data_IF_171014116835
#
_entry.id   IF_171014116835
#
_cell.length_a   1.000
_cell.length_b   1.000
_cell.length_c   1.000
_cell.angle_alpha   90.00
_cell.angle_beta   90.00
_cell.angle_gamma   90.00
#
_symmetry.space_group_name_H-M   'P 1'
#
loop_
_entity.id
_entity.type
_entity.pdbx_description
1 polymer ?
#
# COMPACT_ATOMS: atom_id res chain seq x y z
N UNK A 1 -6.07 -13.01 -1.72
CA UNK A 1 -6.93 -11.88 -2.80
C UNK A 1 -6.31 -10.04 -2.14
N UNK A 2 -5.21 -10.19 -2.46
CA UNK A 2 -5.03 -8.87 -2.07
C UNK A 2 -5.49 -7.30 -2.18
N UNK A 3 -6.71 -7.76 -2.72
CA UNK A 3 -6.99 -6.53 -3.58
C UNK A 3 -7.53 -5.15 -3.28
N UNK A 4 -7.98 -5.02 -2.17
CA UNK A 4 -8.46 -3.68 -1.17
C UNK A 4 -7.53 -3.04 -0.11
N UNK A 5 -6.56 -3.60 0.12
CA UNK A 5 -5.90 -3.57 1.85
C UNK A 5 -5.04 -1.98 1.49
N UNK A 6 -4.47 -1.66 0.74
CA UNK A 6 -4.10 -0.51 0.34
C UNK A 6 -4.50 0.77 0.35
N UNK A 7 -5.21 0.59 -0.18
CA UNK A 7 -6.80 1.90 -0.87
C UNK A 7 -7.53 1.78 0.52
N UNK A 8 -8.06 0.80 1.24
CA UNK A 8 -8.84 1.33 2.22
C UNK A 8 -7.68 1.58 3.60
N UNK A 9 -6.25 1.15 3.67
CA UNK A 9 -5.56 2.02 4.62
C UNK A 9 -5.65 3.47 4.36
N UNK A 10 -5.12 3.76 3.25
CA UNK A 10 -4.72 4.78 2.70
C UNK A 10 -6.15 5.57 2.78
N UNK A 11 -7.06 5.59 2.10
CA UNK A 11 -8.62 5.85 2.57
C UNK A 11 -9.02 6.50 4.42
N UNK A 12 -8.17 5.50 4.86
CA UNK A 12 -8.72 6.00 6.60
C UNK A 12 -7.99 7.02 6.73
N UNK A 13 -6.99 7.19 6.14
CA UNK A 13 -5.81 8.56 6.40
C UNK A 13 -6.12 9.66 5.78
N UNK A 14 -6.89 9.82 4.63
CA UNK A 14 -6.99 10.73 3.87
C UNK A 14 -8.89 11.23 4.86
N UNK A 15 -8.68 12.48 5.17
CA UNK A 15 -9.66 12.89 5.95
C UNK A 15 -10.56 13.81 5.11
N UNK A 16 -10.15 13.72 3.60
CA UNK A 16 -10.90 14.79 2.60
C UNK A 16 -11.03 14.09 1.35
N UNK A 17 -12.46 14.35 0.96
CA UNK A 17 -13.19 13.45 -0.10
C UNK A 17 -12.45 13.44 -1.44
N UNK A 18 -11.57 14.94 -1.98
CA UNK A 18 -11.40 15.15 -3.06
C UNK A 18 -10.14 14.79 -3.10
N UNK A 19 -9.27 14.64 -1.93
CA UNK A 19 -8.19 14.09 -1.99
C UNK A 19 -8.40 12.48 -2.11
N UNK A 20 -8.99 11.85 -1.47
CA UNK A 20 -9.46 10.15 -1.52
C UNK A 20 -9.77 10.14 -3.27
N UNK A 21 -10.52 10.96 -4.02
CA UNK A 21 -10.97 10.34 -5.43
C UNK A 21 -10.02 10.18 -5.97
N UNK A 22 -8.75 11.76 -6.23
CA UNK A 22 -8.10 11.67 -6.86
C UNK A 22 -7.04 10.40 -6.39
N UNK A 23 -6.98 10.14 -5.32
CA UNK A 23 -5.85 9.04 -5.38
C UNK A 23 -6.64 7.63 -5.62
N UNK A 24 -7.91 7.18 -5.22
CA UNK A 24 -8.24 5.95 -5.46
C UNK A 24 -7.82 5.20 -6.78
N UNK A 25 -8.13 6.21 -7.70
CA UNK A 25 -7.21 5.76 -9.16
C UNK A 25 -6.27 5.40 -9.03
N UNK A 26 -5.01 6.22 -8.55
CA UNK A 26 -3.82 5.71 -8.35
C UNK A 26 -4.01 3.98 -7.42
N UNK A 27 -4.08 4.33 -6.30
CA UNK A 27 -4.04 3.02 -5.27
C UNK A 27 -4.63 1.77 -5.92
N UNK A 28 -5.53 2.04 -7.03
CA UNK A 28 -5.62 0.67 -7.39
C UNK A 28 -4.62 -0.36 -8.38
N UNK A 29 -3.74 0.61 -9.16
CA UNK A 29 -2.58 0.67 -9.94
C UNK A 29 -1.44 0.17 -8.23
N UNK A 30 -1.09 0.38 -7.40
CA UNK A 30 -0.19 0.34 -6.46
C UNK A 30 -0.80 -0.96 -6.16
N UNK A 31 -2.20 -1.51 -6.17
CA UNK A 31 -2.36 -2.69 -5.33
C UNK A 31 -2.11 -3.71 -6.17
N UNK A 32 -2.32 -3.61 -7.54
CA UNK A 32 -1.76 -4.75 -8.55
C UNK A 32 -0.82 -4.57 -8.86
N UNK A 33 0.49 -3.35 -8.79
CA UNK A 33 1.88 -3.71 -8.19
C UNK A 33 2.41 -4.52 -6.93
N UNK A 34 1.45 -4.18 -5.94
CA UNK A 34 2.09 -5.11 -4.77
C UNK A 34 2.01 -6.62 -4.47
N UNK A 35 0.53 -6.47 -4.97
CA UNK A 35 -0.30 -8.25 -5.59
C UNK A 35 0.86 -8.82 -6.27
N UNK A 36 1.28 -8.33 -7.71
CA UNK A 36 2.30 -8.60 -8.61
C UNK A 36 3.71 -8.93 -7.52
N UNK A 37 4.04 -8.26 -7.00
CA UNK A 37 5.51 -8.31 -6.25
C UNK A 37 5.07 -9.04 -5.06
N UNK A 38 4.14 -9.65 -4.65
CA UNK A 38 3.64 -10.63 -3.54
C UNK A 38 3.86 -11.62 -4.44
N UNK A 39 2.74 -12.38 -5.50
CA UNK A 39 2.32 -13.13 -6.09
C UNK A 39 3.79 -13.79 -6.85
N UNK A 40 4.59 -12.77 -7.77
CA UNK A 40 5.58 -13.48 -8.22
C UNK A 40 6.73 -13.67 -8.04
N UNK A 41 6.91 -13.85 -6.79
CA UNK A 41 8.24 -14.72 -6.03
C UNK A 41 7.76 -15.67 -5.59
N UNK A 42 6.57 -16.29 -6.05
CA UNK A 42 5.68 -17.63 -5.41
C UNK A 42 6.69 -19.15 -6.23
N UNK A 43 7.70 -18.41 -7.21
CA UNK A 43 8.97 -19.24 -7.57
C UNK A 43 10.08 -19.12 -6.66
N UNK A 44 10.64 -19.05 -6.17
CA UNK A 44 11.48 -18.54 -5.12
C UNK A 44 11.52 -17.95 -3.74
N UNK A 45 12.05 -18.27 -2.53
CA UNK A 45 12.12 -17.97 -1.42
C UNK A 45 11.43 -16.66 -0.52
N UNK A 46 10.23 -16.88 -0.22
CA UNK A 46 9.26 -16.14 0.29
C UNK A 46 9.63 -14.31 -0.05
N UNK A 47 8.20 -13.99 -0.44
CA UNK A 47 8.36 -12.64 -0.98
C UNK A 47 9.33 -11.54 0.23
N UNK A 48 9.97 -11.05 -0.07
CA UNK A 48 10.40 -10.05 1.19
C UNK A 48 9.38 -9.07 2.08
N UNK A 49 9.13 -9.44 2.93
CA UNK A 49 7.54 -8.55 2.93
C UNK A 49 8.07 -7.12 3.41
N UNK A 50 9.62 -6.83 3.85
CA UNK A 50 10.01 -5.62 3.65
C UNK A 50 10.17 -4.84 2.20
N UNK A 51 10.57 -5.92 1.34
CA UNK A 51 10.50 -5.22 -0.24
C UNK A 51 8.94 -4.73 -0.74
N UNK A 52 8.38 -5.84 -0.58
CA UNK A 52 7.09 -5.37 -0.57
C UNK A 52 5.97 -4.10 -0.22
N UNK A 53 6.60 -4.05 1.56
CA UNK A 53 6.21 -2.61 2.10
C UNK A 53 6.65 -1.71 1.40
N UNK A 54 7.99 -1.49 1.39
CA UNK A 54 8.74 -0.41 0.64
C UNK A 54 8.19 -0.15 -0.42
N UNK A 55 7.91 -1.03 -1.31
CA UNK A 55 7.64 -0.75 -2.71
C UNK A 55 6.08 0.19 -2.19
N UNK A 56 5.30 -0.53 -1.39
CA UNK A 56 3.78 0.23 -1.71
C UNK A 56 3.84 1.91 -0.96
N UNK A 57 4.91 1.82 0.08
CA UNK A 57 5.62 3.00 0.81
C UNK A 57 6.01 4.25 -0.50
N UNK A 58 6.55 4.21 -1.66
CA UNK A 58 7.40 4.70 -2.27
C UNK A 58 6.24 4.71 -3.88
N UNK A 59 5.35 3.93 -4.05
CA UNK A 59 4.40 4.28 -4.83
C UNK A 59 3.23 5.26 -3.66
N UNK A 60 3.08 5.09 -2.90
CA UNK A 60 2.26 5.91 -2.08
C UNK A 60 2.67 7.35 -1.95
N UNK A 61 3.92 7.81 -1.50
CA UNK A 61 4.83 8.96 -1.20
C UNK A 61 4.58 9.25 -3.28
N UNK A 62 4.62 8.74 -3.97
CA UNK A 62 4.60 9.53 -5.43
C UNK A 62 3.54 10.17 -5.66
N UNK A 63 1.91 9.34 -5.30
CA UNK A 63 0.90 9.56 -5.96
C UNK A 63 0.17 10.52 -4.96
N UNK A 64 0.65 10.58 -3.76
CA UNK A 64 -0.08 11.25 -2.67
C UNK A 64 0.88 12.71 -2.50
N UNK A 65 0.29 13.87 -2.28
CA UNK A 65 0.89 14.97 -1.66
C UNK A 65 1.88 14.50 -0.32
N UNK A 66 2.74 15.87 -0.28
CA UNK A 66 3.78 15.50 0.29
C UNK A 66 3.54 15.42 1.53
N UNK A 67 2.67 16.91 2.05
CA UNK A 67 2.53 16.88 3.22
C UNK A 67 1.75 15.41 3.81
N UNK A 68 0.61 15.11 3.37
CA UNK A 68 -0.28 13.75 3.32
C UNK A 68 0.96 12.67 3.91
N UNK A 69 1.77 12.16 2.79
CA UNK A 69 2.32 11.39 3.15
C UNK A 69 3.59 11.53 4.37
N UNK A 70 3.60 12.53 4.26
CA UNK A 70 4.67 12.76 5.91
C UNK A 70 4.46 12.24 6.89
N UNK A 71 3.04 13.14 7.04
CA UNK A 71 2.12 13.10 7.96
C UNK A 71 1.63 11.84 8.68
N UNK A 72 1.17 10.77 7.68
CA UNK A 72 0.98 9.54 7.75
C UNK A 72 1.59 8.40 7.53
N UNK A 73 3.01 8.52 6.90
CA UNK A 73 4.08 7.68 6.39
C UNK A 73 4.19 6.41 7.61
N UNK A 74 4.40 6.51 8.85
CA UNK A 74 4.08 5.88 9.92
C UNK A 74 3.10 4.60 10.09
N UNK A 75 2.00 5.79 10.22
CA UNK A 75 0.63 4.71 10.49
C UNK A 75 0.45 3.73 9.27
N UNK A 76 0.66 4.24 8.06
CA UNK A 76 0.28 3.62 6.78
C UNK A 76 1.40 2.48 6.65
N UNK A 77 2.63 2.74 6.60
CA UNK A 77 3.66 1.79 6.74
C UNK A 77 2.81 0.21 7.87
N UNK A 78 2.85 1.01 8.92
CA UNK A 78 2.20 -0.16 9.81
C UNK A 78 1.45 -1.21 9.00
N UNK A 79 0.05 -0.02 9.12
CA UNK A 79 -1.17 -1.03 8.53
C UNK A 79 -0.70 -1.56 7.68
N UNK A 80 -0.23 -1.10 6.56
CA UNK A 80 0.34 -2.37 5.28
C UNK A 80 1.31 -3.65 5.90
N UNK A 81 2.17 -3.03 6.80
CA UNK A 81 2.97 -4.30 7.24
C UNK A 81 1.84 -5.35 8.06
N UNK A 82 0.90 -4.93 8.71
CA UNK A 82 0.18 -5.64 9.36
C UNK A 82 -0.72 -6.09 8.57
N UNK A 83 -1.55 -5.96 7.53
CA UNK A 83 -2.48 -6.79 6.49
C UNK A 83 -1.76 -7.52 5.98
N UNK A 84 -0.35 -7.61 5.21
CA UNK A 84 0.45 -8.55 4.47
C UNK A 84 0.91 -9.49 5.61
N UNK A 85 1.13 -9.17 6.68
CA UNK A 85 1.51 -10.53 7.97
C UNK A 85 0.63 -11.31 7.78
N UNK A 86 -1.07 -10.75 8.10
CA UNK A 86 -2.63 -11.48 8.09
C UNK A 86 -2.91 -12.48 6.65
N UNK A 87 -2.14 -11.82 5.71
CA UNK A 87 -2.38 -12.77 4.38
C UNK A 87 -1.05 -14.12 4.36
N UNK A 88 0.12 -14.07 5.20
CA UNK A 88 0.82 -15.29 5.38
C UNK A 88 -0.31 -16.47 5.98
N UNK A 89 -1.13 -16.23 6.97
CA UNK A 89 -2.17 -17.01 7.93
C UNK A 89 -2.90 -17.83 7.05
#
# INVERSE_FOLDING_TARGET
MVHSYIGRVVEKYIGDEESCDALKGHLHGIESEVDNLANKESGKEDPDLDSVVKRAMELIKRQSPFKFFESNKFAIEKDIRDNLRDLEK
#
